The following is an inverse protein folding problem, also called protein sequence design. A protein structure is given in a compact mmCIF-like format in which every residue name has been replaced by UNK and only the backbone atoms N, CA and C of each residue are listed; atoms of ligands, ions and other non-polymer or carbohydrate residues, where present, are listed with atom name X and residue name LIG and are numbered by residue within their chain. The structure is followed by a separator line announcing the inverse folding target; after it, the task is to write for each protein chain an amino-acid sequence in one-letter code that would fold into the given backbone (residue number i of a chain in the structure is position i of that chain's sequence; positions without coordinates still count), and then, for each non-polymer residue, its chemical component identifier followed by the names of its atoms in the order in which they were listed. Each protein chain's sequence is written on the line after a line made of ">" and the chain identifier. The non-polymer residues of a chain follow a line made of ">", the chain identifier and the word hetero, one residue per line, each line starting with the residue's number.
data_IF_303951679379
#
_entry.id   IF_303951679379
#
_cell.length_a   1.000
_cell.length_b   1.000
_cell.length_c   1.000
_cell.angle_alpha   90.00
_cell.angle_beta   90.00
_cell.angle_gamma   90.00
#
_symmetry.space_group_name_H-M   'P 1'
#
loop_
_entity.id
_entity.type
_entity.pdbx_description
1 polymer ?
#
# COMPACT_ATOMS: atom_id res chain seq x y z
N UNK A 1 -5.31 -7.12 2.70
CA UNK A 1 -4.21 -7.98 2.48
C UNK A 1 -4.00 -9.57 2.49
N UNK A 2 -3.55 -10.24 1.72
CA UNK A 2 -3.46 -11.35 2.57
C UNK A 2 -1.53 -11.89 1.71
N UNK A 3 -1.21 -13.12 2.79
CA UNK A 3 0.11 -13.35 2.84
C UNK A 3 0.27 -12.98 1.45
N UNK A 4 -0.56 -13.88 0.01
CA UNK A 4 -0.05 -14.25 -1.40
C UNK A 4 0.22 -12.93 -1.72
N UNK A 5 -0.88 -11.93 -1.44
CA UNK A 5 -0.58 -10.75 -1.96
C UNK A 5 0.80 -9.98 -2.12
N UNK A 6 2.05 -10.58 -0.83
CA UNK A 6 3.18 -9.99 -1.13
C UNK A 6 4.18 -10.51 -1.72
N UNK A 7 4.95 -9.71 -2.52
CA UNK A 7 6.04 -9.81 -3.78
C UNK A 7 7.68 -9.59 -2.98
N UNK A 8 8.09 -10.40 -3.74
CA UNK A 8 9.35 -9.48 -3.68
C UNK A 8 10.06 -8.17 -3.97
N UNK A 9 10.41 -7.98 -3.33
CA UNK A 9 10.81 -5.94 -3.12
C UNK A 9 9.77 -5.06 -2.30
N UNK A 10 8.72 -5.74 -2.13
CA UNK A 10 7.92 -5.28 -1.08
C UNK A 10 8.64 -4.90 0.52
N UNK A 11 8.14 -3.37 0.66
CA UNK A 11 8.48 -2.72 1.94
C UNK A 11 7.24 -3.22 2.86
N UNK A 12 8.05 -3.29 4.04
CA UNK A 12 7.07 -3.68 5.37
C UNK A 12 7.04 -3.05 6.36
N UNK A 13 6.05 -2.40 7.60
CA UNK A 13 6.56 -1.63 8.52
C UNK A 13 6.05 -2.39 9.16
N UNK A 14 6.94 -3.09 10.44
CA UNK A 14 6.18 -4.05 11.51
C UNK A 14 5.84 -3.55 12.84
N UNK A 15 4.62 -3.87 13.53
CA UNK A 15 3.82 -3.79 14.54
C UNK A 15 5.64 -2.63 15.91
N UNK A 16 6.23 -3.15 15.91
CA UNK A 16 7.93 -2.48 16.42
C UNK A 16 8.34 -1.07 16.05
N UNK A 17 8.04 -0.96 14.17
CA UNK A 17 7.81 -0.11 13.63
C UNK A 17 9.16 -0.05 13.07
N UNK A 18 9.82 -1.72 12.82
CA UNK A 18 10.81 -2.03 12.19
C UNK A 18 10.38 -2.14 10.64
N UNK A 19 11.47 -1.26 9.92
CA UNK A 19 11.18 -1.19 8.48
C UNK A 19 11.72 -2.57 7.55
N UNK A 20 11.12 -3.20 6.91
CA UNK A 20 12.12 -4.39 6.40
C UNK A 20 11.60 -4.71 4.84
N UNK A 21 12.75 -4.90 3.89
CA UNK A 21 12.29 -5.69 2.55
C UNK A 21 12.13 -6.69 2.44
N UNK A 22 11.11 -7.56 1.85
CA UNK A 22 10.97 -8.51 1.51
C UNK A 22 12.17 -9.04 0.15
N UNK A 23 12.78 -10.08 0.12
CA UNK A 23 14.24 -10.72 -0.59
C UNK A 23 13.68 -12.62 -0.47
N UNK A 24 14.42 -12.64 -1.42
CA UNK A 24 14.43 -13.77 -1.96
C UNK A 24 16.08 -14.82 -1.89
N UNK A 25 16.13 -15.72 -1.25
CA UNK A 25 17.50 -16.47 -1.65
C UNK A 25 18.69 -15.84 -0.60
N UNK A 26 18.86 -15.63 0.34
CA UNK A 26 19.90 -14.78 1.20
C UNK A 26 20.52 -15.29 1.79
N UNK A 27 19.78 -16.31 2.21
CA UNK A 27 20.50 -17.48 3.51
C UNK A 27 20.77 -19.13 2.62
N UNK A 28 19.55 -19.40 1.80
CA UNK A 28 19.41 -20.45 1.66
C UNK A 28 18.55 -20.28 0.10
N UNK A 29 19.53 -21.83 -0.57
CA UNK A 29 18.14 -21.20 -1.95
C UNK A 29 16.65 -21.53 -1.30
N UNK A 30 15.78 -20.86 -2.02
CA UNK A 30 14.33 -20.37 -1.58
C UNK A 30 13.70 -19.93 -0.74
N UNK A 31 14.48 -19.43 0.27
CA UNK A 31 14.32 -18.76 1.84
C UNK A 31 13.39 -16.77 1.84
N UNK A 32 12.41 -16.88 1.47
CA UNK A 32 11.74 -15.85 1.43
C UNK A 32 11.88 -14.94 3.16
N UNK A 33 12.23 -14.06 3.08
CA UNK A 33 12.66 -13.54 4.29
C UNK A 33 12.18 -11.73 4.33
N UNK A 34 11.86 -11.33 5.50
CA UNK A 34 12.07 -9.52 5.38
C UNK A 34 13.01 -9.34 6.29
N UNK A 35 13.84 -8.26 5.46
CA UNK A 35 14.85 -8.15 6.18
C UNK A 35 15.42 -6.19 6.29
N UNK A 36 15.56 -5.76 7.33
CA UNK A 36 16.72 -4.58 7.77
C UNK A 36 18.08 -4.65 7.18
N UNK A 37 17.72 -3.65 5.70
CA UNK A 37 18.82 -3.06 5.34
C UNK A 37 19.97 -2.68 5.88
N UNK A 38 19.76 -1.99 7.17
CA UNK A 38 20.43 -1.33 7.87
C UNK A 38 21.68 -2.32 9.07
N UNK A 39 21.10 -3.12 9.36
CA UNK A 39 21.30 -4.18 10.06
C UNK A 39 21.53 -5.61 9.79
N UNK A 40 21.34 -6.06 8.80
CA UNK A 40 20.81 -7.50 8.37
C UNK A 40 19.83 -8.23 9.81
N UNK A 41 18.94 -7.71 9.87
CA UNK A 41 17.92 -8.19 10.81
C UNK A 41 17.10 -9.05 9.93
N UNK A 42 16.76 -10.15 10.36
CA UNK A 42 15.51 -10.72 9.20
C UNK A 42 14.48 -11.81 10.18
N UNK A 43 13.28 -11.69 9.49
CA UNK A 43 12.37 -12.59 10.04
C UNK A 43 11.91 -13.46 8.65
N UNK A 44 11.61 -14.56 8.92
CA UNK A 44 11.36 -15.75 8.16
C UNK A 44 9.50 -15.12 7.18
N UNK A 45 9.34 -15.09 5.88
CA UNK A 45 8.00 -15.31 5.38
C UNK A 45 7.01 -16.32 5.97
N UNK A 46 7.98 -17.20 6.21
CA UNK A 46 7.28 -18.55 6.65
C UNK A 46 6.81 -18.90 8.18
N UNK A 47 7.35 -17.20 9.17
CA UNK A 47 7.04 -17.29 10.58
C UNK A 47 5.59 -16.82 10.53
N UNK A 48 4.88 -16.15 9.24
CA UNK A 48 3.81 -15.24 8.93
C UNK A 48 2.08 -16.21 8.57
N UNK A 49 1.24 -15.95 9.26
CA UNK A 49 -0.19 -16.76 8.98
C UNK A 49 -0.17 -16.10 7.53
N UNK A 50 -1.64 -16.43 7.15
CA UNK A 50 -2.00 -15.62 5.87
C UNK A 50 -2.83 -14.17 5.95
N UNK A 51 -2.87 -13.94 7.08
CA UNK A 51 -3.43 -12.33 7.53
C UNK A 51 -2.69 -11.58 7.79
N UNK A 52 -1.06 -11.81 7.77
CA UNK A 52 -0.01 -11.33 8.16
C UNK A 52 -0.16 -10.87 9.65
N UNK A 53 -0.06 -11.74 10.28
CA UNK A 53 0.16 -12.12 12.00
C UNK A 53 1.79 -12.96 11.91
N UNK A 54 2.48 -12.62 12.57
CA UNK A 54 3.60 -13.41 13.33
C UNK A 54 3.05 -14.47 14.00
N UNK A 55 3.23 -15.47 13.79
CA UNK A 55 2.88 -16.77 14.30
C UNK A 55 3.14 -16.89 16.56
N UNK A 56 4.72 -16.39 16.48
CA UNK A 56 4.68 -16.29 17.46
C UNK A 56 4.97 -14.94 18.51
N UNK A 57 5.04 -14.09 17.68
CA UNK A 57 5.44 -12.24 18.37
C UNK A 57 5.12 -11.47 17.63
N UNK A 58 3.82 -10.77 18.27
CA UNK A 58 3.30 -10.01 17.82
C UNK A 58 3.88 -8.62 17.65
N UNK A 59 4.73 -8.33 17.78
CA UNK A 59 5.85 -7.19 17.83
C UNK A 59 6.13 -7.10 16.23
N UNK A 60 6.46 -8.23 15.82
CA UNK A 60 6.44 -8.64 13.80
C UNK A 60 5.31 -8.74 13.58
N UNK A 61 4.27 -8.20 13.58
CA UNK A 61 2.83 -8.31 13.03
C UNK A 61 3.20 -7.56 11.77
N UNK A 62 2.63 -7.60 10.82
CA UNK A 62 2.87 -6.60 9.40
C UNK A 62 1.81 -5.49 9.73
N UNK A 63 2.21 -4.49 9.40
CA UNK A 63 1.36 -3.42 9.95
C UNK A 63 0.30 -2.42 8.42
N UNK A 64 2.05 -2.74 7.83
CA UNK A 64 1.80 -1.27 6.49
C UNK A 64 2.71 -2.07 5.07
N UNK A 65 2.37 -1.92 3.80
CA UNK A 65 3.02 -2.32 3.24
C UNK A 65 3.36 -1.57 1.62
N UNK A 66 4.48 -1.41 1.13
CA UNK A 66 4.89 -0.97 -0.35
C UNK A 66 5.20 -1.56 -1.09
N UNK A 67 4.17 -1.72 -2.04
CA UNK A 67 4.92 -2.65 -3.43
C UNK A 67 5.75 -1.78 -4.15
N UNK A 68 6.77 -2.09 -4.19
CA UNK A 68 7.63 -1.85 -5.53
C UNK A 68 8.15 -2.77 -6.36
N UNK A 69 8.16 -2.07 -7.84
CA UNK A 69 8.30 -3.13 -9.06
C UNK A 69 9.63 -3.42 -8.85
N UNK A 70 10.67 -2.91 -8.82
CA UNK A 70 11.94 -3.01 -8.49
C UNK A 70 12.45 -2.79 -6.96
N UNK A 71 13.93 -3.74 -7.33
CA UNK A 71 14.46 -3.57 -5.65
C UNK A 71 15.28 -2.73 -5.93
N UNK A 72 15.98 -2.39 -6.51
CA UNK A 72 16.70 -0.95 -6.71
C UNK A 72 15.84 0.23 -6.03
N UNK A 73 14.73 0.63 -6.24
CA UNK A 73 13.93 1.55 -6.02
C UNK A 73 13.26 1.35 -4.69
N UNK A 74 13.43 0.13 -3.97
CA UNK A 74 12.91 -0.08 -2.84
C UNK A 74 14.19 0.39 -1.79
N UNK A 75 15.56 -0.29 -2.12
CA UNK A 75 16.55 0.04 -1.98
C UNK A 75 16.29 1.37 -1.23
N UNK A 76 16.38 2.24 -2.40
CA UNK A 76 16.47 3.94 -2.73
C UNK A 76 16.19 4.80 -1.29
N UNK A 77 14.84 4.22 -1.77
CA UNK A 77 13.69 4.54 -0.79
C UNK A 77 14.11 4.02 0.85
N UNK A 78 14.39 3.10 0.68
CA UNK A 78 15.09 2.38 2.50
C UNK A 78 16.13 3.11 2.77
N UNK A 79 16.93 3.89 2.04
CA UNK A 79 17.94 4.12 2.21
C UNK A 79 17.64 5.50 2.58
N UNK A 80 16.07 6.52 2.26
CA UNK A 80 16.00 7.82 2.40
C UNK A 80 15.27 7.74 3.71
N UNK A 81 15.10 6.55 4.21
CA UNK A 81 14.22 6.85 5.44
C UNK A 81 15.03 7.28 6.39
N UNK A 82 14.91 8.48 7.18
CA UNK A 82 15.48 9.33 8.46
C UNK A 82 14.70 9.07 9.38
N UNK A 83 13.64 8.93 9.70
CA UNK A 83 12.68 8.67 10.43
C UNK A 83 11.08 7.86 9.98
N UNK A 84 10.74 7.76 11.40
CA UNK A 84 9.58 6.67 10.91
C UNK A 84 8.33 7.75 10.69
N UNK A 85 8.08 8.93 10.95
CA UNK A 85 7.75 9.89 10.04
C UNK A 85 7.05 10.66 8.89
N UNK A 86 8.54 9.98 8.21
CA UNK A 86 8.96 10.73 6.75
C UNK A 86 9.49 9.87 6.34
N UNK A 87 8.12 9.00 5.07
CA UNK A 87 8.76 8.11 4.30
C UNK A 87 8.59 8.73 2.80
N UNK A 88 9.81 8.47 2.06
CA UNK A 88 9.84 9.14 0.91
C UNK A 88 8.38 8.30 -0.63
N UNK A 89 7.75 7.65 0.36
CA UNK A 89 6.82 6.92 -0.64
C UNK A 89 5.26 6.85 0.28
N UNK A 90 4.13 6.54 -0.40
CA UNK A 90 2.60 6.35 0.66
C UNK A 90 2.77 4.49 0.38
N UNK A 91 2.17 4.36 1.52
CA UNK A 91 2.00 2.78 1.69
C UNK A 91 1.05 2.44 0.87
N UNK A 92 0.86 1.26 0.55
CA UNK A 92 -0.31 0.62 -0.57
C UNK A 92 -1.47 0.19 0.35
N UNK A 93 -0.91 -0.53 1.43
CA UNK A 93 -1.43 -1.02 2.24
C UNK A 93 -1.19 -0.77 3.79
N UNK A 94 -2.63 -0.17 4.91
CA UNK A 94 -2.23 -0.28 6.33
C UNK A 94 -3.22 -0.81 7.12
N UNK A 95 -2.30 -1.96 8.30
CA UNK A 95 -3.50 -2.80 9.16
C UNK A 95 -4.97 -1.93 9.44
N UNK A 96 -5.77 -2.58 9.59
CA UNK A 96 -6.76 -1.38 10.60
C UNK A 96 -7.43 -0.15 9.07
N UNK A 97 -6.80 0.55 8.71
CA UNK A 97 -7.38 1.26 7.93
C UNK A 97 -8.42 0.21 6.34
N UNK A 98 -9.82 0.20 6.38
CA UNK A 98 -10.35 0.17 5.16
C UNK A 98 -10.41 1.21 4.50
N UNK A 99 -9.73 0.83 2.91
CA UNK A 99 -10.13 2.02 1.80
C UNK A 99 -10.93 1.59 1.03
N UNK A 100 -11.55 2.20 0.48
CA UNK A 100 -12.94 2.36 -0.28
C UNK A 100 -12.26 1.93 -1.80
N UNK A 101 -13.66 0.97 -2.26
CA UNK A 101 -13.09 0.17 -3.51
C UNK A 101 -14.36 -0.05 -4.28
N UNK A 102 -14.37 0.30 -5.29
CA UNK A 102 -15.62 0.35 -5.97
C UNK A 102 -15.68 1.41 -7.36
N UNK A 103 -16.60 1.20 -8.06
CA UNK A 103 -16.98 2.39 -9.23
C UNK A 103 -17.86 3.22 -9.01
N UNK A 104 -17.07 4.54 -9.49
CA UNK A 104 -17.69 5.90 -9.18
C UNK A 104 -17.56 6.30 -10.50
N UNK A 105 -19.28 7.29 -10.51
CA UNK A 105 -19.73 8.58 -11.59
C UNK A 105 -18.65 10.10 -11.05
N UNK A 106 -18.57 10.26 -11.74
CA UNK A 106 -17.95 12.00 -11.71
C UNK A 106 -19.62 12.68 -12.01
N UNK A 107 -20.56 13.33 -11.15
CA UNK A 107 -21.53 13.73 -11.25
C UNK A 107 -21.12 15.45 -11.52
N UNK A 108 -19.98 16.03 -10.68
CA UNK A 108 -19.17 17.63 -10.64
C UNK A 108 -17.92 17.23 -10.54
N UNK A 109 -17.42 18.11 -11.44
CA UNK A 109 -16.25 18.10 -11.60
C UNK A 109 -15.76 20.07 -12.00
N UNK A 110 -14.96 20.49 -11.05
CA UNK A 110 -14.23 21.55 -11.29
C UNK A 110 -12.54 21.28 -11.75
N UNK A 111 -11.99 20.16 -11.80
CA UNK A 111 -10.88 19.89 -12.44
C UNK A 111 -11.03 19.34 -13.52
N UNK A 112 -9.47 19.85 -14.41
CA UNK A 112 -8.98 19.71 -15.72
C UNK A 112 -9.47 17.94 -15.92
N UNK A 113 -8.75 17.29 -14.62
CA UNK A 113 -8.30 15.55 -14.92
C UNK A 113 -9.49 15.00 -14.67
N UNK A 114 -10.44 15.65 -14.53
CA UNK A 114 -11.55 14.30 -14.17
C UNK A 114 -12.88 14.97 -15.03
N UNK A 115 -13.60 14.54 -15.73
CA UNK A 115 -14.54 14.56 -16.26
C UNK A 115 -15.98 14.04 -16.12
N UNK A 116 -16.94 15.24 -16.25
CA UNK A 116 -17.86 14.60 -15.58
C UNK A 116 -18.92 13.18 -16.71
N UNK A 117 -19.38 12.72 -15.89
CA UNK A 117 -20.04 11.37 -16.55
C UNK A 117 -18.82 10.58 -16.64
N UNK A 118 -18.35 10.48 -16.41
CA UNK A 118 -17.20 9.45 -16.60
C UNK A 118 -16.81 8.30 -15.17
N UNK A 119 -16.86 7.44 -15.62
CA UNK A 119 -16.67 6.00 -14.48
C UNK A 119 -15.32 5.92 -14.40
N UNK A 120 -14.77 6.18 -12.84
CA UNK A 120 -13.78 5.95 -12.21
C UNK A 120 -13.80 4.75 -11.04
N UNK A 121 -12.52 3.82 -11.06
CA UNK A 121 -12.33 2.66 -10.19
C UNK A 121 -11.72 4.00 -9.18
N UNK A 122 -12.18 2.93 -8.18
CA UNK A 122 -11.58 3.10 -7.10
C UNK A 122 -10.62 1.76 -6.42
N UNK A 123 -9.26 1.71 -6.08
CA UNK A 123 -8.54 0.07 -6.02
C UNK A 123 -7.87 0.51 -4.63
N UNK A 124 -8.22 -0.15 -3.57
CA UNK A 124 -7.55 0.28 -2.36
C UNK A 124 -7.54 1.54 -1.90
N UNK A 125 -8.61 2.62 -2.17
CA UNK A 125 -8.13 4.00 -1.90
C UNK A 125 -7.63 4.87 -2.93
N UNK A 126 -7.81 4.32 -3.77
CA UNK A 126 -6.99 4.71 -5.37
C UNK A 126 -7.63 5.12 -6.76
N UNK A 127 -7.69 6.58 -6.96
CA UNK A 127 -8.66 6.97 -8.14
C UNK A 127 -7.10 7.59 -8.90
N UNK A 128 -7.32 6.99 -10.26
CA UNK A 128 -6.32 7.78 -11.35
C UNK A 128 -7.49 8.52 -12.37
N UNK A 129 -6.94 9.68 -12.99
CA UNK A 129 -7.72 10.54 -13.68
C UNK A 129 -7.75 10.22 -14.92
N UNK A 130 -7.79 10.96 -15.75
CA UNK A 130 -8.54 10.85 -17.02
C UNK A 130 -7.09 10.18 -18.15
N UNK A 131 -5.69 10.78 -17.81
CA UNK A 131 -5.01 10.54 -18.72
C UNK A 131 -4.25 9.23 -17.47
N UNK A 132 -4.59 8.46 -16.91
CA UNK A 132 -3.94 7.20 -16.07
C UNK A 132 -2.99 7.74 -15.04
N UNK A 133 -2.75 8.98 -14.41
CA UNK A 133 -1.99 9.85 -13.64
C UNK A 133 -2.81 9.30 -11.88
N UNK A 134 -2.14 9.01 -11.09
CA UNK A 134 -2.74 8.90 -9.85
C UNK A 134 -3.02 10.17 -9.36
N UNK A 135 -4.48 10.63 -9.07
CA UNK A 135 -5.27 11.87 -8.86
C UNK A 135 -5.61 11.94 -7.05
N UNK A 136 -6.12 10.86 -7.13
CA UNK A 136 -5.98 11.15 -5.30
C UNK A 136 -5.62 9.38 -4.53
N UNK A 137 -5.66 9.44 -3.33
CA UNK A 137 -5.04 8.10 -2.77
C UNK A 137 -5.46 8.64 -1.06
N UNK A 138 -5.52 6.50 -0.55
CA UNK A 138 -6.25 7.15 1.02
C UNK A 138 -7.40 7.28 1.17
N UNK A 139 -8.32 7.09 0.43
CA UNK A 139 -9.72 7.34 0.17
C UNK A 139 -10.55 6.18 1.04
N UNK A 140 -10.85 6.70 2.53
CA UNK A 140 -11.51 6.03 3.09
C UNK A 140 -13.41 5.18 2.82
N UNK A 141 -13.88 6.65 2.22
CA UNK A 141 -15.68 6.78 1.66
C UNK A 141 -15.79 7.76 0.66
N UNK A 142 -16.59 7.47 0.41
CA UNK A 142 -17.37 8.41 -0.67
C UNK A 142 -17.74 10.07 -0.15
N UNK A 143 -17.45 10.44 1.65
CA UNK A 143 -17.52 11.27 1.67
C UNK A 143 -16.30 11.78 2.00
N UNK A 144 -15.14 11.03 2.96
CA UNK A 144 -14.14 11.47 2.65
C UNK A 144 -13.81 11.85 1.32
N UNK A 145 -13.83 11.44 0.26
CA UNK A 145 -13.55 11.55 -1.06
C UNK A 145 -14.14 13.31 -1.45
N UNK A 146 -15.46 13.15 -1.43
CA UNK A 146 -15.94 14.47 -1.38
C UNK A 146 -15.18 15.89 -0.24
N UNK A 147 -15.11 15.81 0.60
CA UNK A 147 -14.32 16.59 1.70
C UNK A 147 -12.69 17.13 1.08
N UNK A 148 -12.43 16.12 -0.01
CA UNK A 148 -10.88 16.05 0.10
C UNK A 148 -10.48 16.74 -1.47
N UNK A 149 -11.75 16.88 -2.00
CA UNK A 149 -11.93 16.92 -3.70
C UNK A 149 -12.93 17.96 -4.02
N UNK A 150 -12.70 18.72 -5.26
CA UNK A 150 -13.59 19.52 -5.39
C UNK A 150 -14.51 19.31 -7.21
N UNK A 151 -14.64 18.03 -6.39
CA UNK A 151 -16.00 17.01 -7.46
C UNK A 151 -16.46 15.92 -6.63
N UNK A 152 -17.06 15.82 -7.68
CA UNK A 152 -18.57 14.77 -7.06
C UNK A 152 -18.94 13.91 -7.40
N UNK A 153 -18.95 12.55 -7.01
CA UNK A 153 -19.05 11.13 -7.47
C UNK A 153 -20.42 10.04 -6.43
N UNK A 154 -20.88 9.31 -7.42
CA UNK A 154 -22.04 8.85 -6.79
C UNK A 154 -21.70 7.54 -7.07
N UNK A 155 -21.48 6.61 -6.25
CA UNK A 155 -21.10 5.35 -6.56
C UNK A 155 -22.24 4.45 -7.68
N UNK A 156 -21.55 3.62 -8.72
CA UNK A 156 -22.02 2.81 -9.48
C UNK A 156 -22.57 1.25 -9.01
N UNK A 157 -23.65 1.28 -8.44
CA UNK A 157 -23.65 -0.72 -7.99
C UNK A 157 -23.68 -0.76 -8.96
N UNK A 158 -23.35 -2.04 -8.72
CA UNK A 158 -23.52 -3.10 -10.15
C UNK A 158 -24.89 -3.62 -9.71
N UNK A 159 -26.21 -4.51 -10.45
CA UNK A 159 -27.07 -5.23 -10.09
C UNK A 159 -26.43 -6.70 -10.19
#
# INVERSE_FOLDING_TARGET
>A
MKKEDLKVCDVVELKNGEVKIMLHGIFEDNVVAFMDIKNGRYVSFGEYNDDLFHKEHQNFDIMKVKHFEYSGDAFRALGMIKNRSAYPFVWDWERGLEYYNGKLVCVESSSVYMTKGKIYKSKNGRIYDDEGDLWRMGIKNLEHLHNTTSCKFIELVED
#
